data_IF_585639174976
#
_entry.id   IF_585639174976
#
_cell.length_a   1.000
_cell.length_b   1.000
_cell.length_c   1.000
_cell.angle_alpha   90.00
_cell.angle_beta   90.00
_cell.angle_gamma   90.00
#
_symmetry.space_group_name_H-M   'P 1'
#
loop_
_entity.id
_entity.type
_entity.pdbx_description
1 polymer ?
#
# COMPACT_ATOMS: atom_id res chain seq x y z
N UNK A 1 4.95 -9.01 -23.05
CA UNK A 1 5.09 -7.72 -23.23
C UNK A 1 4.13 -7.52 -24.65
N UNK A 2 3.41 -5.95 -24.56
CA UNK A 2 2.39 -5.75 -26.01
C UNK A 2 3.11 -4.50 -26.20
N UNK A 3 3.01 -3.96 -27.18
CA UNK A 3 3.54 -2.79 -27.34
C UNK A 3 2.09 -1.62 -28.31
N UNK A 4 2.75 -0.08 -28.20
CA UNK A 4 2.03 0.49 -28.91
C UNK A 4 0.19 -0.23 -28.78
N UNK A 5 0.13 0.04 -27.31
CA UNK A 5 -1.21 -0.33 -27.13
C UNK A 5 -1.81 0.51 -26.79
N UNK A 6 -3.62 0.84 -26.55
CA UNK A 6 -4.30 1.39 -27.07
C UNK A 6 -5.10 0.97 -25.76
N UNK A 7 -5.77 1.55 -24.68
CA UNK A 7 -6.65 1.03 -23.62
C UNK A 7 -7.91 1.74 -23.66
N UNK A 8 -9.24 1.25 -23.62
CA UNK A 8 -10.55 1.84 -23.51
C UNK A 8 -11.06 0.95 -22.64
N UNK A 9 -11.89 2.03 -21.86
CA UNK A 9 -12.87 1.27 -20.61
C UNK A 9 -14.12 2.16 -21.17
N UNK A 10 -15.26 1.20 -21.44
CA UNK A 10 -16.48 1.61 -21.78
C UNK A 10 -17.00 1.24 -20.68
N UNK A 11 -18.78 1.44 -20.26
CA UNK A 11 -19.47 1.11 -18.93
C UNK A 11 -20.86 1.64 -19.72
N UNK A 12 -22.04 0.76 -19.10
CA UNK A 12 -22.90 0.64 -18.96
C UNK A 12 -23.46 2.06 -18.91
N UNK A 13 -24.51 2.64 -19.29
CA UNK A 13 -25.72 3.98 -18.69
C UNK A 13 -25.56 3.57 -17.73
N UNK A 14 -25.83 5.56 -16.84
CA UNK A 14 -25.66 5.92 -15.95
C UNK A 14 -24.37 5.78 -14.82
N UNK A 15 -23.05 5.23 -15.81
CA UNK A 15 -21.92 5.14 -15.20
C UNK A 15 -20.69 5.63 -16.86
N UNK A 16 -19.66 6.51 -15.69
CA UNK A 16 -18.85 6.80 -17.07
C UNK A 16 -17.04 6.85 -16.19
N UNK A 17 -16.31 5.98 -16.62
CA UNK A 17 -14.75 6.37 -16.85
C UNK A 17 -14.29 7.66 -16.51
N UNK A 18 -14.18 8.45 -15.42
CA UNK A 18 -13.70 10.05 -15.71
C UNK A 18 -11.96 9.94 -15.52
N UNK A 19 -11.33 9.87 -14.71
CA UNK A 19 -9.79 9.47 -14.24
C UNK A 19 -9.33 7.80 -14.54
N UNK A 20 -8.04 8.62 -14.66
CA UNK A 20 -7.16 7.47 -14.95
C UNK A 20 -6.00 7.47 -14.08
N UNK A 21 -5.36 6.23 -13.12
CA UNK A 21 -4.49 6.58 -12.75
C UNK A 21 -3.27 5.32 -12.74
N UNK A 22 -2.06 5.52 -13.44
CA UNK A 22 -1.20 5.17 -13.61
C UNK A 22 0.27 5.28 -14.48
N UNK A 23 1.15 4.48 -14.88
CA UNK A 23 1.96 5.22 -15.80
C UNK A 23 1.57 5.39 -17.60
N UNK A 24 0.65 6.00 -17.83
CA UNK A 24 0.42 6.36 -19.00
C UNK A 24 0.24 7.58 -20.06
N UNK A 25 -0.09 8.09 -21.18
CA UNK A 25 -0.30 9.04 -21.91
C UNK A 25 -1.64 9.22 -22.34
N UNK A 26 -2.49 10.29 -22.23
CA UNK A 26 -3.75 10.76 -22.63
C UNK A 26 -3.67 11.93 -23.00
N UNK A 27 -4.03 11.96 -24.28
CA UNK A 27 -4.06 12.94 -25.95
C UNK A 27 -5.74 13.53 -25.34
N UNK A 28 -6.66 12.31 -25.30
CA UNK A 28 -7.88 12.76 -24.32
C UNK A 28 -8.47 12.41 -23.59
N UNK A 29 -9.78 12.61 -23.28
CA UNK A 29 -10.23 11.79 -22.12
C UNK A 29 -10.87 10.40 -21.81
N UNK A 30 -10.56 9.62 -23.03
CA UNK A 30 -11.00 8.28 -23.11
C UNK A 30 -10.27 6.99 -23.34
N UNK A 31 -9.67 7.25 -23.84
CA UNK A 31 -8.45 6.59 -24.65
C UNK A 31 -6.67 6.60 -23.89
N UNK A 32 -6.22 5.31 -23.31
CA UNK A 32 -4.94 5.02 -22.49
C UNK A 32 -3.94 4.92 -23.43
N UNK A 33 -3.15 5.63 -23.74
CA UNK A 33 -2.03 5.14 -24.99
C UNK A 33 -0.64 4.61 -23.46
N UNK A 34 -0.46 3.69 -23.94
CA UNK A 34 0.90 2.86 -23.76
C UNK A 34 2.30 2.50 -24.58
N UNK A 35 2.60 2.85 -24.24
CA UNK A 35 3.77 2.75 -25.41
C UNK A 35 4.39 1.08 -25.01
N UNK A 36 4.27 0.55 -24.05
CA UNK A 36 4.78 -0.72 -23.54
C UNK A 36 3.79 -1.14 -22.28
N UNK A 37 3.26 -2.25 -22.75
CA UNK A 37 2.36 -3.36 -21.39
C UNK A 37 2.93 -4.42 -21.10
N UNK A 38 2.89 -4.99 -19.86
CA UNK A 38 3.86 -5.45 -19.04
C UNK A 38 2.44 -6.12 -18.41
N UNK A 39 3.00 -7.20 -17.30
CA UNK A 39 2.02 -8.34 -16.39
C UNK A 39 1.85 -7.43 -15.05
N UNK A 40 3.02 -6.38 -14.62
CA UNK A 40 2.91 -5.88 -13.47
C UNK A 40 2.32 -4.57 -13.13
N UNK A 41 2.26 -3.67 -14.15
CA UNK A 41 1.58 -2.50 -14.31
C UNK A 41 0.22 -2.55 -14.21
N UNK A 42 -0.10 -1.97 -13.70
CA UNK A 42 -1.95 -1.46 -13.31
C UNK A 42 -2.13 -0.13 -13.46
N UNK A 43 -3.40 -0.39 -14.12
CA UNK A 43 -3.91 1.04 -14.32
C UNK A 43 -5.22 1.33 -13.59
N UNK A 44 -5.68 2.28 -12.42
CA UNK A 44 -7.04 2.46 -11.59
C UNK A 44 -8.01 3.51 -12.06
N UNK A 45 -8.88 2.85 -12.04
CA UNK A 45 -10.08 4.14 -12.84
C UNK A 45 -10.61 4.24 -11.71
N UNK A 46 -11.10 5.73 -11.84
CA UNK A 46 -12.47 6.59 -11.01
C UNK A 46 -13.74 6.59 -11.80
N UNK A 47 -14.81 5.87 -11.93
CA UNK A 47 -16.29 5.97 -12.10
C UNK A 47 -16.73 6.94 -11.32
N UNK A 48 -17.74 7.76 -12.37
CA UNK A 48 -18.48 8.89 -11.63
C UNK A 48 -20.28 8.23 -12.03
N UNK A 49 -20.96 8.48 -11.45
CA UNK A 49 -22.09 8.98 -11.67
C UNK A 49 -22.88 9.78 -12.99
N UNK A 50 -23.78 9.39 -14.35
CA UNK A 50 -23.77 10.33 -15.13
C UNK A 50 -25.23 10.38 -14.87
N UNK A 51 -26.05 9.23 -14.61
CA UNK A 51 -27.36 8.59 -14.28
C UNK A 51 -27.72 8.20 -13.39
N UNK A 52 -29.06 7.74 -13.30
CA UNK A 52 -29.67 6.51 -12.05
C UNK A 52 -29.34 5.19 -12.39
N UNK A 53 -28.76 4.18 -11.53
CA UNK A 53 -28.16 2.92 -11.72
C UNK A 53 -29.15 2.46 -11.55
N UNK A 54 -29.37 0.94 -12.45
CA UNK A 54 -30.59 -0.38 -12.54
C UNK A 54 -30.17 -1.08 -11.40
N UNK A 55 -31.00 -1.49 -10.34
CA UNK A 55 -30.73 -3.00 -9.52
C UNK A 55 -30.95 -3.61 -10.23
N UNK A 56 -32.17 -4.05 -11.28
CA UNK A 56 -32.11 -5.30 -12.11
C UNK A 56 -30.68 -5.47 -12.73
N UNK A 57 -30.29 -4.65 -13.48
CA UNK A 57 -28.91 -4.45 -14.74
C UNK A 57 -27.54 -4.72 -13.91
N UNK A 58 -27.56 -4.08 -12.63
CA UNK A 58 -26.81 -3.33 -11.85
C UNK A 58 -25.47 -2.32 -13.03
N UNK A 59 -24.22 -2.72 -13.01
CA UNK A 59 -23.20 -1.59 -13.74
C UNK A 59 -22.08 -2.85 -14.30
N UNK A 60 -22.01 -2.67 -16.16
CA UNK A 60 -21.41 -2.72 -16.40
C UNK A 60 -19.97 -1.95 -16.89
N UNK A 61 -19.05 -3.00 -17.04
CA UNK A 61 -17.63 -2.32 -17.17
C UNK A 61 -17.10 -3.13 -18.14
N UNK A 62 -16.23 -2.67 -19.27
CA UNK A 62 -15.26 -3.55 -20.30
C UNK A 62 -13.90 -2.40 -20.20
N UNK A 63 -13.37 -3.52 -19.96
CA UNK A 63 -11.69 -2.74 -20.75
C UNK A 63 -11.30 -3.75 -21.69
N UNK A 64 -10.86 -2.75 -23.04
CA UNK A 64 -10.43 -3.47 -23.98
C UNK A 64 -8.91 -2.82 -23.86
N UNK A 65 -8.15 -3.66 -24.44
CA UNK A 65 -6.85 -3.07 -24.71
C UNK A 65 -6.18 -3.76 -26.03
N UNK A 66 -6.54 -2.85 -26.95
CA UNK A 66 -5.57 -2.86 -28.57
C UNK A 66 -3.90 -2.94 -28.27
N UNK A 67 -3.19 -4.08 -28.98
CA UNK A 67 -2.39 -3.94 -28.49
C UNK A 67 -1.01 -4.74 -29.85
N UNK A 68 -0.04 -4.55 -29.71
CA UNK A 68 0.87 -5.25 -30.68
C UNK A 68 1.84 -6.23 -30.07
N UNK A 69 1.89 -7.59 -30.60
CA UNK A 69 2.27 -8.16 -29.88
C UNK A 69 3.49 -8.73 -30.33
N UNK A 70 4.26 -9.20 -29.49
CA UNK A 70 6.07 -9.49 -29.95
C UNK A 70 6.02 -10.35 -31.67
N UNK A 71 4.97 -10.95 -31.93
CA UNK A 71 4.54 -11.46 -32.85
C UNK A 71 4.56 -10.89 -34.16
N UNK A 72 4.18 -9.40 -33.91
CA UNK A 72 3.37 -8.08 -34.97
C UNK A 72 2.60 -8.53 -35.25
N UNK A 73 1.43 -9.28 -34.99
CA UNK A 73 0.22 -9.29 -34.56
C UNK A 73 -0.67 -8.40 -33.39
N UNK A 74 -1.80 -7.35 -34.35
CA UNK A 74 -2.56 -6.30 -33.68
C UNK A 74 -3.64 -7.89 -32.74
N UNK A 75 -3.82 -7.68 -31.77
CA UNK A 75 -4.69 -8.29 -30.69
C UNK A 75 -5.11 -7.10 -30.08
N UNK A 76 -6.71 -7.34 -29.49
CA UNK A 76 -7.52 -7.02 -28.89
C UNK A 76 -7.73 -7.62 -27.54
N UNK A 77 -7.22 -7.30 -26.59
CA UNK A 77 -7.49 -8.39 -25.36
C UNK A 77 -8.98 -7.30 -24.80
N UNK A 78 -10.15 -8.32 -23.91
CA UNK A 78 -10.61 -7.62 -23.41
C UNK A 78 -11.42 -8.64 -21.76
N UNK A 79 -12.00 -7.47 -20.85
CA UNK A 79 -12.30 -7.84 -19.74
C UNK A 79 -13.61 -7.49 -19.44
N UNK A 80 -14.34 -7.76 -19.12
CA UNK A 80 -15.60 -7.54 -18.69
C UNK A 80 -16.16 -8.08 -17.47
N UNK A 81 -16.97 -7.24 -16.45
CA UNK A 81 -16.79 -7.34 -15.13
C UNK A 81 -18.52 -6.67 -14.60
N UNK A 82 -19.14 -7.23 -14.42
CA UNK A 82 -20.21 -6.72 -13.90
C UNK A 82 -20.60 -6.59 -12.02
N UNK A 83 -20.87 -5.79 -11.53
CA UNK A 83 -21.43 -5.46 -9.89
C UNK A 83 -22.62 -4.64 -9.97
N UNK A 84 -23.23 -5.36 -8.65
CA UNK A 84 -24.23 -4.66 -8.45
C UNK A 84 -24.83 -3.78 -8.26
N UNK A 85 -25.87 -3.28 -8.25
CA UNK A 85 -26.37 -2.29 -7.78
C UNK A 85 -27.38 -2.02 -6.53
N UNK A 86 -26.90 -1.05 -5.49
CA UNK A 86 -27.71 -1.12 -4.33
C UNK A 86 -28.36 0.82 -4.33
N UNK A 87 -29.05 0.67 -3.23
CA UNK A 87 -29.75 1.71 -2.64
C UNK A 87 -30.15 2.01 -1.65
N UNK A 88 -29.32 0.91 -1.17
CA UNK A 88 -29.19 1.10 0.65
C UNK A 88 -27.34 1.03 0.90
N UNK A 89 -27.12 2.24 1.33
CA UNK A 89 -25.61 2.05 2.20
C UNK A 89 -25.05 0.83 2.72
N UNK A 90 -26.29 0.36 3.34
CA UNK A 90 -25.54 -1.02 4.20
C UNK A 90 -25.41 -1.81 3.51
N UNK A 91 -25.40 -2.27 2.33
CA UNK A 91 -25.09 -3.12 0.99
C UNK A 91 -24.14 -3.19 0.63
N UNK A 92 -23.90 -1.66 0.00
CA UNK A 92 -22.57 -0.61 -0.42
C UNK A 92 -21.36 -1.13 0.57
N UNK A 93 -21.39 -0.46 1.90
CA UNK A 93 -20.40 -1.10 2.76
C UNK A 93 -19.51 -2.63 2.98
N UNK A 94 -21.02 -3.36 3.02
CA UNK A 94 -20.19 -4.84 3.11
C UNK A 94 -19.50 -5.09 1.70
N UNK A 95 -19.95 -4.29 0.61
CA UNK A 95 -18.91 -4.78 -0.24
C UNK A 95 -17.83 -4.14 -1.13
N UNK A 96 -17.43 -3.47 0.15
CA UNK A 96 -16.49 -2.71 -0.09
C UNK A 96 -14.84 -3.32 0.13
N UNK A 97 -13.93 -3.73 -0.79
CA UNK A 97 -12.38 -3.87 -0.23
C UNK A 97 -11.75 -2.81 -0.16
N UNK A 98 -10.45 -3.16 1.09
CA UNK A 98 -10.13 -2.06 1.63
C UNK A 98 -8.87 -1.73 1.13
N UNK A 99 -8.36 -2.71 0.41
CA UNK A 99 -7.33 -2.88 -0.78
C UNK A 99 -7.29 -1.90 -1.72
N UNK A 100 -8.04 -1.85 -2.44
CA UNK A 100 -8.45 -1.67 -3.53
C UNK A 100 -8.62 -0.24 -3.21
N UNK A 101 -9.54 0.25 -2.15
CA UNK A 101 -9.39 1.89 -1.81
C UNK A 101 -8.31 2.49 -1.81
N UNK A 102 -7.36 1.72 -0.87
CA UNK A 102 -6.37 2.11 -0.62
C UNK A 102 -4.91 2.21 -2.02
N UNK A 103 -5.29 1.56 -2.99
CA UNK A 103 -4.80 1.39 -4.28
C UNK A 103 -5.02 2.95 -4.88
N UNK A 104 -6.18 3.24 -4.69
CA UNK A 104 -6.76 4.36 -5.49
C UNK A 104 -6.15 5.71 -4.54
N UNK A 105 -6.73 5.22 -3.46
CA UNK A 105 -6.16 6.63 -2.44
C UNK A 105 -5.08 7.19 -2.71
N UNK A 106 -3.99 6.18 -2.06
CA UNK A 106 -2.49 6.44 -2.66
C UNK A 106 -2.50 7.06 -4.02
N UNK A 107 -2.94 6.31 -4.88
CA UNK A 107 -2.41 7.12 -6.54
C UNK A 107 -3.23 8.22 -6.46
N UNK A 108 -4.23 8.56 -5.69
CA UNK A 108 -5.37 9.99 -5.80
C UNK A 108 -4.50 11.14 -5.25
N UNK A 109 -3.61 10.71 -3.43
CA UNK A 109 -3.01 11.60 -3.08
C UNK A 109 -1.66 11.94 -4.08
N UNK A 110 -1.11 11.09 -4.37
CA UNK A 110 0.48 10.93 -4.95
C UNK A 110 0.18 12.15 -6.78
N UNK A 111 -0.66 11.86 -7.31
CA UNK A 111 -0.87 12.43 -7.93
C UNK A 111 -1.10 13.92 -7.96
N UNK A 112 -1.96 14.71 -6.92
CA UNK A 112 -2.18 15.73 -6.24
C UNK A 112 -1.26 16.42 -5.44
N UNK A 113 -0.02 15.54 -5.16
CA UNK A 113 1.42 16.35 -5.01
C UNK A 113 1.79 16.98 -5.86
N UNK A 114 1.74 17.12 -7.14
CA UNK A 114 2.37 18.14 -8.00
C UNK A 114 1.51 19.21 -8.49
N UNK A 115 0.23 18.64 -8.20
CA UNK A 115 -1.07 19.84 -8.43
C UNK A 115 -1.41 20.93 -7.06
N UNK A 116 -1.17 20.35 -5.93
CA UNK A 116 -1.51 21.10 -4.68
C UNK A 116 -0.91 20.39 -3.44
N UNK A 117 0.04 21.10 -2.95
CA UNK A 117 0.54 20.26 -1.84
C UNK A 117 -0.36 20.50 -0.68
N UNK A 118 -1.17 19.52 -0.48
CA UNK A 118 -1.88 19.52 0.72
C UNK A 118 -1.30 19.50 1.86
N UNK A 119 -1.27 20.29 2.46
CA UNK A 119 -0.47 20.30 3.83
C UNK A 119 -1.72 19.51 5.18
N UNK A 120 -1.42 17.98 5.21
CA UNK A 120 -2.59 17.79 6.04
C UNK A 120 -1.91 17.97 7.92
N UNK A 121 -3.08 18.91 7.86
CA UNK A 121 -3.30 19.55 8.99
C UNK A 121 -3.57 18.52 10.08
N UNK A 122 -3.08 17.70 11.00
CA UNK A 122 -3.84 16.64 11.83
C UNK A 122 -4.26 17.57 12.91
N UNK A 123 -5.16 17.53 13.43
CA UNK A 123 -5.65 18.40 14.87
C UNK A 123 -5.49 17.35 15.98
N UNK A 124 -5.45 18.34 17.11
CA UNK A 124 -4.58 17.69 18.21
C UNK A 124 -6.26 16.45 18.76
N UNK A 125 -5.37 15.83 19.48
CA UNK A 125 -6.23 14.21 20.34
C UNK A 125 -7.23 15.23 21.16
N UNK A 126 -8.28 14.44 21.63
CA UNK A 126 -9.16 15.29 22.52
C UNK A 126 -10.34 13.99 22.66
N UNK A 127 -10.99 13.41 23.88
CA UNK A 127 -11.91 12.34 24.61
C UNK A 127 -13.48 12.97 23.88
N UNK A 128 -14.05 11.72 23.54
CA UNK A 128 -14.39 10.12 23.51
C UNK A 128 -15.66 9.70 23.54
N UNK A 129 -15.76 9.25 21.93
CA UNK A 129 -17.14 8.34 21.99
C UNK A 129 -17.38 6.85 21.24
N UNK A 130 -17.47 5.80 21.31
CA UNK A 130 -17.49 4.75 20.53
C UNK A 130 -16.90 4.98 19.02
N UNK A 131 -16.44 4.42 18.21
CA UNK A 131 -16.24 4.88 16.90
C UNK A 131 -16.54 3.31 15.95
N UNK A 132 -17.71 3.36 15.35
CA UNK A 132 -17.98 2.40 14.51
C UNK A 132 -17.70 2.12 12.98
N UNK A 133 -16.70 0.84 12.85
CA UNK A 133 -16.56 1.15 11.74
C UNK A 133 -17.20 -0.54 11.20
N UNK A 134 -17.63 -0.17 10.12
CA UNK A 134 -18.06 -2.30 8.86
C UNK A 134 -16.71 -2.51 9.01
N UNK A 135 -17.03 -3.92 8.97
CA UNK A 135 -16.92 -5.31 9.21
C UNK A 135 -15.14 -5.16 8.19
N UNK A 136 -15.48 -4.53 6.65
CA UNK A 136 -14.78 -4.64 5.39
C UNK A 136 -13.93 -3.53 5.75
N UNK A 137 -14.02 -2.11 6.84
CA UNK A 137 -13.01 -1.12 7.18
C UNK A 137 -12.17 -1.39 8.14
N UNK A 138 -12.79 -2.17 9.05
CA UNK A 138 -11.89 -2.20 10.37
C UNK A 138 -10.65 -1.36 10.20
N UNK A 139 -9.92 -2.22 8.99
CA UNK A 139 -8.26 -1.71 8.75
C UNK A 139 -8.30 -0.93 7.89
N UNK A 140 -9.54 0.36 7.68
CA UNK A 140 -8.72 1.57 6.20
C UNK A 140 -8.19 2.62 7.10
N UNK A 141 -8.42 3.14 8.43
CA UNK A 141 -7.88 3.88 9.12
C UNK A 141 -6.02 3.54 9.41
N UNK A 142 -5.79 2.25 9.46
CA UNK A 142 -4.36 1.60 9.74
C UNK A 142 -3.78 2.31 8.23
N UNK A 143 -4.03 1.65 7.25
CA UNK A 143 -3.60 1.51 6.21
C UNK A 143 -3.69 3.24 5.22
N UNK A 144 -4.67 3.91 5.47
CA UNK A 144 -4.57 5.03 5.46
C UNK A 144 -3.42 5.85 5.95
N UNK A 145 -3.27 6.02 7.83
CA UNK A 145 -2.70 6.30 8.58
C UNK A 145 -0.75 5.59 7.77
N UNK A 146 -0.61 4.86 7.00
CA UNK A 146 0.31 4.37 6.51
C UNK A 146 0.29 5.00 5.38
N UNK A 147 -0.33 5.47 4.25
CA UNK A 147 -0.20 6.30 2.85
C UNK A 147 -0.01 7.52 3.72
N UNK A 148 -0.54 8.36 4.74
CA UNK A 148 -0.12 9.48 5.19
C UNK A 148 1.20 9.73 5.59
N UNK A 149 1.79 8.54 6.17
CA UNK A 149 3.08 8.56 6.58
C UNK A 149 4.41 8.18 5.29
N UNK A 150 3.63 7.99 4.52
CA UNK A 150 4.66 7.52 3.21
C UNK A 150 5.69 8.80 2.85
N UNK A 151 6.61 8.41 2.79
CA UNK A 151 7.76 9.25 2.21
C UNK A 151 7.21 10.39 1.04
N UNK A 152 6.60 10.17 0.05
CA UNK A 152 6.12 10.95 -0.87
C UNK A 152 4.83 11.87 -0.32
N UNK A 153 4.54 12.07 0.67
CA UNK A 153 3.60 12.84 1.62
C UNK A 153 3.88 13.73 2.54
N UNK A 154 4.98 13.30 3.43
CA UNK A 154 5.51 13.45 4.17
C UNK A 154 7.03 13.08 4.39
N UNK A 155 7.87 13.65 3.59
CA UNK A 155 9.29 12.81 3.35
C UNK A 155 10.18 13.38 4.92
N UNK A 156 10.98 12.04 5.42
CA UNK A 156 11.89 12.45 6.35
C UNK A 156 12.93 13.35 6.20
N UNK A 157 13.28 13.73 7.20
CA UNK A 157 14.26 14.77 7.04
C UNK A 157 15.77 13.88 5.75
N UNK A 158 16.35 12.73 5.86
CA UNK A 158 17.01 12.00 5.23
C UNK A 158 16.78 11.74 3.60
N UNK A 159 15.19 11.81 3.99
CA UNK A 159 14.83 11.12 2.35
C UNK A 159 15.46 12.57 1.59
N UNK A 160 15.85 11.72 0.02
CA UNK A 160 16.20 12.42 -1.08
C UNK A 160 15.22 12.82 -2.01
N UNK A 161 15.00 13.76 -2.59
CA UNK A 161 13.71 14.15 -3.89
C UNK A 161 13.90 13.11 -4.93
N UNK A 162 15.12 12.48 -5.20
CA UNK A 162 14.99 12.00 -6.58
C UNK A 162 14.44 10.30 -5.86
N UNK A 163 14.48 9.84 -4.49
CA UNK A 163 13.57 9.15 -4.23
C UNK A 163 12.31 9.21 -3.81
N UNK A 164 12.32 10.39 -3.00
CA UNK A 164 10.46 10.46 -3.09
C UNK A 164 9.86 10.71 -4.55
N UNK A 165 10.73 11.12 -5.72
CA UNK A 165 9.90 11.03 -7.35
C UNK A 165 10.04 9.71 -7.99
N UNK A 166 11.08 8.87 -7.23
CA UNK A 166 10.66 7.46 -7.30
C UNK A 166 9.82 6.16 -7.05
N UNK A 167 9.23 6.76 -5.36
CA UNK A 167 8.38 5.94 -5.00
C UNK A 167 7.18 6.73 -5.94
N UNK A 168 7.09 7.98 -6.15
CA UNK A 168 5.95 8.57 -6.81
C UNK A 168 5.62 7.55 -7.82
N UNK A 169 6.52 7.86 -8.72
CA UNK A 169 6.46 7.05 -9.98
C UNK A 169 6.16 5.56 -10.26
N UNK A 170 7.06 4.85 -8.75
CA UNK A 170 6.73 3.63 -8.72
C UNK A 170 4.88 2.99 -8.37
N UNK A 171 4.75 3.74 -7.46
CA UNK A 171 3.62 3.67 -6.92
C UNK A 171 2.06 3.56 -7.59
N UNK A 172 2.30 4.64 -8.72
CA UNK A 172 1.53 5.07 -9.57
C UNK A 172 1.65 4.16 -10.63
N UNK A 173 2.01 3.42 -11.18
CA UNK A 173 1.91 2.00 -11.82
C UNK A 173 1.63 0.51 -10.68
N UNK A 174 1.63 0.65 -9.39
CA UNK A 174 1.57 -0.37 -8.73
C UNK A 174 0.28 -1.33 -8.59
N UNK A 175 -0.15 -2.27 -8.38
CA UNK A 175 -1.31 -3.46 -8.49
C UNK A 175 -1.96 -3.26 -6.97
N UNK A 176 -2.87 -3.67 -6.54
CA UNK A 176 -3.48 -3.83 -5.50
C UNK A 176 -2.47 -5.04 -4.32
N UNK A 177 -2.15 -6.01 -4.53
CA UNK A 177 -0.97 -6.59 -4.18
C UNK A 177 0.17 -6.42 -3.72
N UNK A 178 0.78 -5.57 -4.73
CA UNK A 178 2.29 -4.33 -4.15
C UNK A 178 1.57 -3.27 -3.26
N UNK A 179 0.69 -2.53 -3.82
CA UNK A 179 0.00 -1.39 -3.08
C UNK A 179 0.34 -1.47 -1.55
N UNK A 180 -0.55 -2.80 -0.86
CA UNK A 180 -0.77 -3.73 0.28
C UNK A 180 0.19 -3.91 0.65
N UNK A 181 1.39 -4.66 0.21
CA UNK A 181 3.05 -4.71 1.30
C UNK A 181 3.43 -3.63 1.31
N UNK A 182 3.15 -3.13 -0.22
CA UNK A 182 4.44 -1.36 0.06
C UNK A 182 4.04 -1.04 1.45
N UNK A 183 2.52 -0.59 1.63
CA UNK A 183 2.14 0.35 2.54
C UNK A 183 1.86 -0.24 4.36
N UNK A 184 1.33 -1.67 4.05
CA UNK A 184 1.85 -2.50 5.11
C UNK A 184 2.73 -3.17 4.95
N UNK A 185 3.97 -3.55 5.54
CA UNK A 185 5.06 -4.48 4.79
C UNK A 185 4.73 -6.07 6.19
N UNK A 186 5.34 -6.96 5.24
CA UNK A 186 4.81 -7.94 5.58
C UNK A 186 5.82 -8.90 7.00
N UNK A 187 5.73 -8.41 8.50
CA UNK A 187 6.91 -9.00 9.44
C UNK A 187 6.17 -10.17 9.98
N UNK A 188 7.48 -11.63 9.57
CA UNK A 188 7.32 -12.48 9.85
C UNK A 188 8.66 -13.34 11.01
N UNK A 189 7.99 -13.48 12.48
CA UNK A 189 9.00 -14.41 13.50
C UNK A 189 9.68 -15.40 13.26
N UNK A 190 10.54 -15.69 12.71
CA UNK A 190 11.52 -16.98 12.50
C UNK A 190 12.15 -18.00 13.85
N UNK A 191 11.44 -17.59 14.53
CA UNK A 191 12.20 -18.60 15.59
C UNK A 191 11.79 -19.82 15.47
N UNK A 192 10.61 -20.74 14.77
CA UNK A 192 10.74 -21.90 14.51
C UNK A 192 10.08 -21.73 13.23
N UNK A 193 10.95 -22.76 12.11
CA UNK A 193 10.96 -22.91 11.14
C UNK A 193 9.85 -24.04 10.18
N UNK A 194 9.23 -24.53 11.82
CA UNK A 194 8.68 -26.22 11.40
C UNK A 194 7.90 -26.50 11.03
N UNK A 195 7.90 -27.15 10.04
CA UNK A 195 6.48 -27.53 8.59
C UNK A 195 6.04 -26.51 7.36
N UNK A 196 6.18 -27.11 6.23
CA UNK A 196 6.29 -25.96 5.13
C UNK A 196 5.36 -25.68 4.96
N UNK A 197 4.29 -24.57 5.83
CA UNK A 197 3.86 -23.43 5.77
C UNK A 197 4.83 -22.17 6.21
N UNK A 198 4.68 -21.07 5.44
CA UNK A 198 5.04 -19.69 6.08
C UNK A 198 4.43 -19.28 7.05
N UNK A 199 5.49 -18.42 8.43
CA UNK A 199 4.78 -18.16 9.69
C UNK A 199 3.72 -17.43 9.80
N UNK A 200 3.20 -17.15 10.74
CA UNK A 200 1.61 -15.83 10.36
C UNK A 200 2.74 -14.66 11.32
N UNK A 201 2.61 -13.90 9.74
CA UNK A 201 2.89 -12.53 10.38
C UNK A 201 2.18 -11.73 11.58
N UNK A 202 3.04 -11.18 12.24
CA UNK A 202 2.92 -10.42 13.02
C UNK A 202 2.48 -8.97 12.60
N UNK A 203 2.05 -7.57 13.81
CA UNK A 203 1.96 -6.61 13.17
C UNK A 203 3.48 -5.68 13.30
N UNK A 204 3.19 -4.80 12.70
CA UNK A 204 4.65 -3.51 12.07
C UNK A 204 4.74 -2.47 13.28
N UNK A 205 5.27 -3.21 14.69
CA UNK A 205 5.49 -2.34 15.77
C UNK A 205 6.48 -2.91 16.20
N UNK A 206 7.18 -2.09 17.38
CA UNK A 206 8.54 -2.25 17.88
C UNK A 206 8.27 -2.97 19.35
N UNK A 207 6.92 -2.81 19.71
CA UNK A 207 6.79 -3.83 20.84
C UNK A 207 6.16 -4.89 20.69
N UNK A 208 6.09 -5.44 19.12
CA UNK A 208 6.22 -7.11 18.87
C UNK A 208 7.90 -7.52 19.17
N UNK A 209 8.97 -6.83 18.66
CA UNK A 209 10.37 -7.23 18.41
C UNK A 209 10.83 -7.69 19.78
N UNK A 210 11.17 -9.03 20.20
CA UNK A 210 11.73 -9.37 21.10
C UNK A 210 12.97 -9.32 20.83
N UNK A 211 14.03 -9.04 21.78
CA UNK A 211 15.87 -9.11 21.93
C UNK A 211 16.14 -10.50 21.28
N UNK A 212 15.52 -11.67 21.80
CA UNK A 212 15.53 -12.94 21.53
C UNK A 212 15.47 -13.49 20.20
N UNK A 213 14.37 -12.76 19.32
CA UNK A 213 14.36 -13.34 18.28
C UNK A 213 14.60 -12.90 17.01
N UNK A 214 14.31 -13.54 15.76
CA UNK A 214 15.06 -12.97 14.29
C UNK A 214 13.81 -12.84 13.81
N UNK A 215 13.69 -11.98 12.94
CA UNK A 215 12.21 -11.28 11.73
C UNK A 215 12.93 -11.04 10.46
N UNK A 216 11.98 -11.39 9.95
CA UNK A 216 12.06 -11.59 8.22
C UNK A 216 10.96 -10.43 7.88
N UNK A 217 11.16 -9.38 7.72
CA UNK A 217 10.12 -7.82 7.20
C UNK A 217 10.12 -7.96 5.22
N UNK A 218 9.11 -7.43 4.27
CA UNK A 218 9.18 -7.85 3.23
C UNK A 218 8.10 -6.54 2.97
N UNK A 219 8.66 -5.78 2.36
CA UNK A 219 8.38 -4.59 2.07
C UNK A 219 8.17 -4.49 0.52
N UNK A 220 8.21 -5.06 -0.42
CA UNK A 220 7.94 -5.79 -1.38
C UNK A 220 9.43 -5.05 -2.40
N UNK A 221 9.88 -4.17 -1.62
CA UNK A 221 11.08 -3.66 -2.61
C UNK A 221 12.87 -4.29 -1.53
N UNK A 222 12.39 -4.04 -0.66
CA UNK A 222 13.48 -4.59 0.53
C UNK A 222 13.11 -6.08 1.20
N UNK A 223 14.22 -6.66 1.66
CA UNK A 223 14.20 -7.92 2.39
C UNK A 223 15.25 -7.06 3.44
N UNK A 224 14.23 -6.99 4.71
CA UNK A 224 14.94 -6.61 5.98
C UNK A 224 15.58 -8.45 7.16
N UNK A 225 16.64 -8.30 7.12
CA UNK A 225 16.63 -9.56 8.31
C UNK A 225 17.17 -9.36 9.39
N UNK A 226 16.10 -8.62 10.53
CA UNK A 226 16.64 -8.47 11.96
C UNK A 226 16.78 -9.30 13.11
N UNK A 227 17.90 -9.00 13.57
CA UNK A 227 18.27 -10.09 15.05
C UNK A 227 18.37 -9.37 15.97
N UNK A 228 17.81 -9.65 17.02
CA UNK A 228 17.59 -9.39 18.36
C UNK A 228 19.65 -9.22 18.79
N UNK A 229 19.47 -8.78 19.99
CA UNK A 229 20.68 -8.99 20.79
C UNK A 229 20.75 -9.90 21.40
N UNK A 230 19.96 -10.64 21.81
CA UNK A 230 19.85 -11.98 23.07
C UNK A 230 19.60 -13.07 21.99
N UNK A 231 19.49 -13.06 20.95
CA UNK A 231 19.25 -14.27 20.47
C UNK A 231 20.33 -15.98 20.40
N UNK A 232 19.42 -16.53 20.96
CA UNK A 232 20.26 -18.02 20.84
C UNK A 232 21.01 -18.26 20.23
N UNK A 233 22.20 -19.02 20.87
CA UNK A 233 23.87 -19.12 19.89
C UNK A 233 23.31 -20.15 18.48
N UNK A 234 22.37 -21.01 18.97
CA UNK A 234 21.96 -22.25 17.73
C UNK A 234 21.16 -21.99 16.48
N UNK A 235 20.72 -20.73 16.61
CA UNK A 235 19.96 -19.71 15.83
C UNK A 235 20.71 -19.21 14.62
N UNK A 236 21.73 -18.06 15.69
CA UNK A 236 22.89 -17.54 15.32
C UNK A 236 23.92 -18.71 13.98
N UNK A 237 24.17 -19.74 14.48
CA UNK A 237 25.00 -20.62 13.94
C UNK A 237 24.09 -21.23 12.77
N UNK A 238 22.57 -21.96 13.15
CA UNK A 238 21.92 -22.10 11.94
C UNK A 238 21.90 -20.96 10.73
N UNK A 239 22.16 -19.98 11.11
CA UNK A 239 21.52 -18.35 10.45
C UNK A 239 22.69 -18.28 9.48
N UNK A 240 23.71 -18.14 10.15
CA UNK A 240 24.99 -16.90 10.19
C UNK A 240 26.15 -17.83 9.72
N UNK A 241 26.36 -19.00 10.68
CA UNK A 241 27.48 -19.80 10.71
C UNK A 241 28.39 -19.33 11.96
N UNK A 242 27.92 -18.59 12.20
CA UNK A 242 28.96 -17.41 13.35
C UNK A 242 28.40 -17.77 14.98
N UNK A 243 28.92 -17.91 16.00
CA UNK A 243 28.65 -18.35 17.56
C UNK A 243 28.36 -16.97 17.91
N UNK A 244 28.25 -15.56 17.77
CA UNK A 244 27.69 -14.96 18.25
C UNK A 244 27.26 -13.81 17.53
N UNK A 245 26.20 -13.01 18.43
CA UNK A 245 26.13 -11.59 17.52
C UNK A 245 26.97 -10.86 16.79
N UNK A 246 28.01 -10.30 17.49
CA UNK A 246 28.92 -9.54 17.41
C UNK A 246 29.91 -9.88 16.15
N UNK A 247 29.89 -10.78 15.55
CA UNK A 247 30.67 -11.20 14.24
C UNK A 247 29.79 -11.11 13.18
N UNK A 248 28.75 -10.99 13.30
CA UNK A 248 27.48 -10.83 12.21
C UNK A 248 27.93 -9.54 11.57
N UNK A 249 28.78 -9.68 10.30
CA UNK A 249 28.48 -8.49 9.44
C UNK A 249 27.28 -7.89 9.36
N UNK A 250 27.09 -6.97 9.32
CA UNK A 250 25.91 -6.02 9.15
C UNK A 250 25.77 -5.35 7.18
N UNK A 251 27.15 -5.34 6.32
CA UNK A 251 27.10 -5.11 5.20
C UNK A 251 26.45 -6.69 4.29
N UNK A 252 26.20 -7.35 5.23
CA UNK A 252 25.47 -8.64 4.41
C UNK A 252 24.31 -8.61 3.92
N UNK A 253 24.53 -8.78 2.56
CA UNK A 253 23.31 -8.59 1.58
C UNK A 253 22.71 -10.19 0.89
N UNK A 254 23.42 -11.00 1.26
CA UNK A 254 23.05 -12.64 1.09
C UNK A 254 23.29 -13.53 2.22
N UNK A 255 22.58 -14.22 2.14
CA UNK A 255 22.30 -15.40 3.55
C UNK A 255 23.78 -16.37 3.10
N UNK A 256 24.61 -16.61 4.16
CA UNK A 256 25.25 -18.09 3.65
C UNK A 256 24.91 -19.25 3.35
N UNK A 257 25.22 -20.13 2.27
CA UNK A 257 24.86 -21.66 2.10
C UNK A 257 25.36 -22.27 2.95
N UNK A 258 24.40 -22.28 4.32
CA UNK A 258 24.52 -23.40 4.97
C UNK A 258 23.54 -24.66 4.52
N UNK A 259 24.41 -25.86 5.01
CA UNK A 259 24.15 -27.35 5.03
C UNK A 259 23.05 -27.54 6.61
N UNK A 260 21.89 -27.05 6.54
CA UNK A 260 20.79 -26.73 7.77
C UNK A 260 19.51 -26.54 7.48
N UNK A 261 18.59 -27.25 7.87
CA UNK A 261 17.07 -27.27 7.57
C UNK A 261 16.54 -25.61 7.51
N UNK A 262 16.74 -25.08 8.67
CA UNK A 262 16.79 -23.88 9.04
C UNK A 262 16.89 -23.06 7.96
N UNK A 263 18.23 -22.97 7.50
CA UNK A 263 19.03 -21.97 6.15
C UNK A 263 18.33 -22.47 5.22
N UNK A 264 18.14 -23.59 4.90
CA UNK A 264 17.48 -24.12 3.63
C UNK A 264 15.85 -23.52 3.87
N UNK A 265 15.33 -23.68 4.73
CA UNK A 265 13.99 -23.10 4.46
C UNK A 265 14.09 -21.88 4.65
N UNK A 266 14.93 -21.17 4.90
CA UNK A 266 14.66 -19.33 4.85
C UNK A 266 15.44 -18.89 3.65
N UNK A 267 16.13 -20.16 2.99
CA UNK A 267 16.67 -19.37 1.70
C UNK A 267 15.29 -19.67 0.36
N UNK A 268 14.56 -20.55 1.02
CA UNK A 268 13.31 -21.13 0.07
C UNK A 268 11.98 -19.75 0.85
N UNK A 269 11.95 -19.38 1.44
CA UNK A 269 11.09 -18.27 1.45
C UNK A 269 11.21 -17.13 1.20
N UNK A 270 12.58 -16.85 1.33
CA UNK A 270 13.48 -15.51 0.45
C UNK A 270 13.31 -15.43 -1.01
N UNK A 271 13.76 -16.95 -1.38
CA UNK A 271 13.41 -17.20 -3.16
C UNK A 271 11.61 -17.27 -3.73
N UNK A 272 11.08 -17.45 -2.61
CA UNK A 272 9.01 -17.39 -2.94
C UNK A 272 8.90 -16.05 -2.82
N UNK A 273 8.82 -15.25 -1.97
CA UNK A 273 9.35 -13.94 -1.89
C UNK A 273 9.81 -13.36 -3.42
N UNK A 274 10.75 -13.40 -3.24
CA UNK A 274 11.53 -12.74 -5.05
C UNK A 274 10.73 -13.54 -6.47
N UNK A 275 10.19 -14.62 -6.08
CA UNK A 275 9.39 -15.10 -7.08
C UNK A 275 8.01 -14.19 -7.35
N UNK A 276 7.49 -13.63 -6.21
CA UNK A 276 6.11 -13.52 -6.66
C UNK A 276 6.08 -12.00 -6.60
N UNK A 277 7.43 -10.98 -6.55
CA UNK A 277 7.45 -10.10 -6.60
C UNK A 277 7.88 -9.40 -8.02
N UNK A 278 7.96 -8.49 -9.01
CA UNK A 278 8.58 -8.78 -10.08
C UNK A 278 9.84 -7.29 -10.00
N UNK A 279 10.24 -6.92 -9.18
CA UNK A 279 11.35 -6.31 -8.39
C UNK A 279 12.45 -7.49 -7.72
N UNK A 280 13.83 -7.59 -8.16
CA UNK A 280 14.41 -8.29 -7.09
C UNK A 280 14.62 -7.41 -5.80
N UNK A 281 13.98 -7.88 -4.54
CA UNK A 281 14.14 -7.46 -3.30
C UNK A 281 15.38 -7.99 -2.98
N UNK A 282 16.19 -6.62 -2.86
CA UNK A 282 17.84 -6.31 -1.65
C UNK A 282 17.66 -6.80 -0.26
N UNK A 283 17.81 -8.03 0.12
CA UNK A 283 18.30 -8.34 1.42
C UNK A 283 19.46 -7.98 2.42
N UNK A 284 18.50 -7.35 3.89
CA UNK A 284 19.70 -6.35 4.77
C UNK A 284 19.46 -7.03 5.91
N UNK A 285 20.71 -7.58 6.15
CA UNK A 285 20.81 -7.83 7.51
C UNK A 285 20.72 -6.29 8.52
N UNK A 286 20.06 -6.70 9.44
CA UNK A 286 19.57 -5.55 10.54
C UNK A 286 19.96 -5.91 12.02
N UNK A 287 21.38 -5.88 12.33
CA UNK A 287 21.58 -5.82 13.86
C UNK A 287 20.72 -5.08 14.69
N UNK A 288 20.00 -5.54 15.78
CA UNK A 288 19.95 -4.64 17.00
C UNK A 288 20.72 -3.77 17.66
N UNK A 289 20.57 -1.85 17.60
CA UNK A 289 21.13 -1.01 17.97
C UNK A 289 22.32 -0.84 16.99
N UNK A 290 22.14 -1.34 15.82
CA UNK A 290 22.58 -0.52 14.40
C UNK A 290 22.15 0.54 13.75
N UNK A 291 22.81 1.27 12.81
CA UNK A 291 22.54 2.33 12.23
C UNK A 291 21.71 2.24 11.47
N UNK A 292 21.58 0.44 11.12
CA UNK A 292 20.20 -0.12 9.98
C UNK A 292 19.10 -0.17 10.51
N UNK A 293 18.86 -0.12 12.12
CA UNK A 293 18.06 -0.30 12.50
C UNK A 293 17.18 0.84 12.43
N UNK A 294 17.65 2.14 12.52
CA UNK A 294 16.87 3.41 12.57
C UNK A 294 16.46 3.03 10.74
N UNK A 295 16.59 2.55 9.68
CA UNK A 295 16.41 2.58 8.41
C UNK A 295 15.05 1.53 8.68
N UNK A 296 14.79 0.07 9.41
CA UNK A 296 14.21 -0.85 9.54
C UNK A 296 13.04 -0.21 10.49
N UNK A 297 13.03 0.28 11.45
CA UNK A 297 12.28 1.33 11.64
C UNK A 297 11.17 2.46 11.01
N UNK A 298 11.38 2.60 10.57
CA UNK A 298 10.86 3.50 9.52
C UNK A 298 9.05 2.44 8.90
N UNK A 299 9.33 1.26 8.40
CA UNK A 299 9.08 0.16 8.14
C UNK A 299 7.97 -0.33 9.31
N UNK A 300 7.73 0.05 10.19
CA UNK A 300 7.08 -0.35 11.80
C UNK A 300 5.94 0.93 11.45
N UNK A 301 5.14 0.74 10.89
CA UNK A 301 4.17 1.91 10.36
C UNK A 301 2.89 1.80 11.31
N UNK A 302 2.96 1.42 12.26
CA UNK A 302 2.08 1.79 13.02
C UNK A 302 2.82 2.35 14.35
N UNK A 303 3.80 2.37 14.55
CA UNK A 303 4.48 3.20 15.74
C UNK A 303 4.69 4.77 15.33
N UNK A 304 5.06 5.61 16.13
CA UNK A 304 5.24 7.12 15.83
C UNK A 304 6.26 7.46 15.14
N UNK A 305 6.44 8.28 14.30
CA UNK A 305 7.61 8.72 13.11
C UNK A 305 8.51 9.14 13.88
N UNK A 306 9.57 9.27 13.52
CA UNK A 306 10.54 9.98 14.51
C UNK A 306 10.33 11.50 14.05
N UNK A 307 10.14 11.88 12.77
CA UNK A 307 10.09 13.31 12.17
C UNK A 307 9.09 14.47 12.62
N UNK A 308 8.13 14.07 13.59
CA UNK A 308 7.23 14.78 14.39
C UNK A 308 6.09 14.44 13.30
N UNK A 309 6.07 14.00 12.48
CA UNK A 309 4.89 13.62 11.58
C UNK A 309 3.77 12.61 12.20
N UNK A 310 2.54 12.00 11.43
CA UNK A 310 1.27 11.64 11.61
C UNK A 310 1.45 10.67 13.00
N UNK A 311 0.19 10.63 13.59
CA UNK A 311 -0.20 10.25 15.06
C UNK A 311 0.15 8.52 15.21
N UNK A 312 0.49 7.93 15.78
CA UNK A 312 0.42 5.95 16.40
C UNK A 312 -0.84 6.03 15.05
N UNK A 313 -0.95 4.76 15.33
CA UNK A 313 -2.09 3.57 15.06
C UNK A 313 -3.91 4.61 16.09
N UNK A 314 -3.52 4.41 17.23
CA UNK A 314 -4.11 4.52 18.34
C UNK A 314 -4.81 6.04 18.28
N UNK A 315 -3.81 7.19 17.52
CA UNK A 315 -3.87 8.45 17.07
C UNK A 315 -4.56 8.32 16.11
N UNK A 316 -4.80 7.75 15.48
CA UNK A 316 -4.78 8.53 14.41
C UNK A 316 -6.35 7.89 14.06
N UNK A 317 -6.68 6.63 14.54
CA UNK A 317 -8.47 6.09 14.86
C UNK A 317 -9.27 7.44 15.40
N UNK A 318 -8.18 7.98 16.67
CA UNK A 318 -8.83 8.73 17.67
C UNK A 318 -8.97 10.01 16.91
N UNK A 319 -8.25 10.29 15.59
CA UNK A 319 -8.53 11.80 15.04
C UNK A 319 -9.42 11.44 13.89
N UNK A 320 -9.61 10.06 12.85
CA UNK A 320 -10.72 9.63 12.31
C UNK A 320 -12.17 9.93 12.91
N UNK A 321 -12.20 9.58 14.27
CA UNK A 321 -13.15 9.69 15.12
C UNK A 321 -13.82 10.92 15.47
N UNK A 322 -12.84 11.97 15.73
CA UNK A 322 -13.07 13.38 15.79
C UNK A 322 -13.72 13.96 14.38
N UNK A 323 -13.21 13.98 13.39
CA UNK A 323 -13.60 14.06 12.21
C UNK A 323 -15.37 14.13 11.95
N UNK A 324 -15.46 12.58 11.90
CA UNK A 324 -16.51 11.80 12.01
C UNK A 324 -17.72 12.38 12.93
N UNK A 325 -17.42 12.62 14.08
CA UNK A 325 -18.28 13.17 14.77
C UNK A 325 -18.42 14.56 14.87
N UNK A 326 -17.76 15.37 14.06
CA UNK A 326 -17.89 16.86 13.59
C UNK A 326 -18.49 17.13 12.17
N UNK A 327 -18.49 16.20 11.90
CA UNK A 327 -19.71 15.84 10.34
C UNK A 327 -20.58 15.16 10.71
N UNK A 328 -20.99 14.33 11.35
CA UNK A 328 -22.59 14.24 12.08
C UNK A 328 -22.95 14.92 13.27
N UNK A 329 -22.48 16.28 13.13
CA UNK A 329 -23.50 17.55 13.93
C UNK A 329 -24.19 18.38 12.88
N UNK A 330 -25.11 18.29 13.31
CA UNK A 330 -25.83 18.76 11.88
C UNK A 330 -25.65 20.68 12.20
N UNK A 331 -25.69 21.03 11.55
CA UNK A 331 -24.89 22.63 11.11
C UNK A 331 -26.33 23.30 11.32
N UNK A 332 -26.13 23.83 13.12
CA UNK A 332 -27.47 24.75 12.83
C UNK A 332 -27.54 25.70 11.50
N UNK A 333 -28.90 26.03 11.08
CA UNK A 333 -29.59 26.81 10.12
C UNK A 333 -29.72 28.24 10.76
N UNK A 334 -28.56 29.00 10.64
CA UNK A 334 -28.44 30.26 10.25
C UNK A 334 -28.84 30.81 9.13
N UNK A 335 -29.77 31.34 8.96
CA UNK A 335 -30.64 32.66 8.12
C UNK A 335 -29.29 33.53 7.60
N UNK A 336 -29.04 33.50 6.86
CA UNK A 336 -28.53 34.34 6.22
C UNK A 336 -27.96 34.76 4.63
N UNK A 337 -28.73 35.03 3.43
CA UNK A 337 -28.44 35.50 1.98
C UNK A 337 -27.20 35.41 1.82
N UNK A 338 -26.95 35.13 0.79
CA UNK A 338 -25.48 34.68 0.06
C UNK A 338 -24.80 36.13 -0.72
N UNK A 339 -23.34 36.72 -0.53
CA UNK A 339 -22.47 36.91 -1.74
C UNK A 339 -22.44 35.73 -3.07
N UNK A 340 -21.97 36.13 -3.75
CA UNK A 340 -21.49 35.19 -4.94
C UNK A 340 -20.20 35.11 -5.18
N UNK A 341 -19.81 33.53 -5.25
CA UNK A 341 -18.36 33.13 -5.76
C UNK A 341 -18.01 31.96 -5.44
N UNK A 342 -18.23 31.06 -6.35
CA UNK A 342 -17.58 29.73 -6.62
C UNK A 342 -17.47 28.71 -5.19
N UNK A 343 -18.13 27.67 -4.86
CA UNK A 343 -17.85 26.56 -3.95
C UNK A 343 -17.71 25.55 -5.51
N UNK A 344 -16.46 24.95 -5.16
CA UNK A 344 -16.44 23.77 -6.24
C UNK A 344 -15.50 22.82 -4.60
N UNK A 345 -16.92 21.92 -3.93
CA UNK A 345 -16.61 20.75 -2.49
C UNK A 345 -16.18 19.40 -3.46
N UNK A 346 -14.62 19.15 -3.08
CA UNK A 346 -14.54 18.16 -2.34
C UNK A 346 -14.60 16.95 -1.74
#
# INVERSE_FOLDING_TARGET
>A
MGFDAVMRVRTSTGIRATDFFGSFFMSNTTDVELAGLDCDKAITVEFKHDDKLSEDTGALMQCAVLYTSCSGQRRLRVHNMAVNCCSQLADLYRNCETDTIINYFSKFAFRGVATNPVKANCASPSSAGQLILPECMKLLPVYLNCVLKSDVLLPAADVSLDDRAYLRQLISSMDVAETHVFFYPQLLPLTKLDGGSLPVAIRDSEERLSKGGVYLLETGLHLFLWVGASVQQELLQNLFGTPSFSQIDPNMTSLPELDNPFSKRLREIISDFRAQRPRFMKLMVVKQEDRAELIFRHFLVEDKSASGGPLTWTSSVTCTRKYANSSARPRPLFTHQPPPGHFSLL
#
